data_IF_555709755281
#
_entry.id   IF_555709755281
#
_cell.length_a   1.000
_cell.length_b   1.000
_cell.length_c   1.000
_cell.angle_alpha   90.00
_cell.angle_beta   90.00
_cell.angle_gamma   90.00
#
_symmetry.space_group_name_H-M   'P 1'
#
loop_
_entity.id
_entity.type
_entity.pdbx_description
1 polymer ?
#
# COMPACT_ATOMS: atom_id res chain seq x y z
N UNK A 1 -3.29 -2.47 7.89
CA UNK A 1 -2.17 -2.67 7.97
C UNK A 1 -1.86 -3.32 9.61
N UNK A 2 -0.68 -4.40 10.00
CA UNK A 2 -0.92 -4.88 11.54
C UNK A 2 -0.10 -3.76 12.17
N UNK A 3 -0.65 -3.55 13.75
CA UNK A 3 0.03 -2.47 14.45
C UNK A 3 -0.34 -0.92 13.77
N UNK A 4 -0.91 -0.64 13.10
CA UNK A 4 -1.27 0.75 12.58
C UNK A 4 -1.22 1.80 13.63
N UNK A 5 -1.47 1.34 15.15
CA UNK A 5 -1.13 2.12 16.64
C UNK A 5 0.42 2.53 16.97
N UNK A 6 1.17 1.65 16.34
CA UNK A 6 2.72 1.49 16.74
C UNK A 6 3.70 1.87 16.12
N UNK A 7 4.21 2.19 15.44
CA UNK A 7 5.80 2.24 14.82
C UNK A 7 6.73 1.39 15.20
N UNK A 8 6.71 1.09 16.32
CA UNK A 8 7.62 0.16 17.09
C UNK A 8 7.54 -1.33 16.56
N UNK A 9 5.96 -1.40 16.96
CA UNK A 9 5.66 -2.50 16.28
C UNK A 9 5.82 -2.90 14.81
N UNK A 10 5.33 -2.36 13.98
CA UNK A 10 5.15 -2.00 12.69
C UNK A 10 7.08 -2.61 12.21
N UNK A 11 7.87 -1.23 12.71
CA UNK A 11 9.54 -1.63 12.66
C UNK A 11 9.85 -3.09 12.68
N UNK A 12 9.50 -3.69 14.02
CA UNK A 12 9.55 -5.10 14.31
C UNK A 12 8.72 -6.41 13.58
N UNK A 13 7.40 -5.87 12.88
CA UNK A 13 6.96 -6.90 12.51
C UNK A 13 7.71 -6.97 10.69
N UNK A 14 7.87 -5.93 9.95
CA UNK A 14 8.86 -5.63 9.08
C UNK A 14 9.91 -6.35 9.10
N UNK A 15 11.00 -6.73 10.20
CA UNK A 15 12.23 -6.70 10.56
C UNK A 15 12.04 -8.67 10.65
N UNK A 16 10.84 -9.00 11.44
CA UNK A 16 10.39 -10.18 11.95
C UNK A 16 10.61 -10.89 10.33
N UNK A 17 9.82 -10.05 9.11
CA UNK A 17 9.93 -11.20 8.13
C UNK A 17 11.33 -11.35 7.61
N UNK A 18 12.47 -10.33 7.71
CA UNK A 18 13.48 -11.06 7.02
C UNK A 18 14.60 -12.19 7.87
N UNK A 19 14.18 -11.63 9.58
CA UNK A 19 14.77 -12.64 10.25
C UNK A 19 14.37 -14.01 9.86
N UNK A 20 12.88 -14.27 9.93
CA UNK A 20 12.20 -15.42 9.24
C UNK A 20 13.15 -16.14 7.94
N UNK A 21 12.72 -15.16 6.68
CA UNK A 21 13.87 -15.79 5.33
C UNK A 21 15.42 -16.11 5.66
N UNK A 22 16.38 -15.77 7.42
CA UNK A 22 17.42 -16.24 7.06
C UNK A 22 17.24 -17.28 8.36
N UNK A 23 16.07 -17.83 9.04
CA UNK A 23 16.33 -18.56 9.82
C UNK A 23 16.32 -19.68 9.61
N UNK A 24 17.11 -20.63 10.50
CA UNK A 24 17.05 -22.34 10.03
C UNK A 24 16.87 -23.01 11.75
N UNK A 25 16.82 -24.58 11.84
CA UNK A 25 16.56 -24.92 12.83
C UNK A 25 18.12 -24.68 13.83
N UNK A 26 18.79 -25.02 13.27
CA UNK A 26 20.58 -24.34 14.27
C UNK A 26 20.19 -23.82 15.09
N UNK A 27 19.48 -22.07 14.21
CA UNK A 27 19.79 -20.63 14.85
C UNK A 27 18.45 -20.27 14.39
N UNK A 28 17.67 -20.50 14.88
CA UNK A 28 15.89 -20.35 14.89
C UNK A 28 15.99 -18.46 14.86
N UNK A 29 15.36 -17.23 14.47
CA UNK A 29 15.44 -15.85 14.40
C UNK A 29 14.11 -15.53 14.60
N UNK A 30 13.19 -15.82 15.75
CA UNK A 30 12.15 -15.71 15.94
C UNK A 30 11.63 -14.23 17.06
N UNK A 31 13.03 -13.98 17.43
CA UNK A 31 12.99 -12.51 18.44
C UNK A 31 11.84 -11.41 18.07
N UNK A 32 11.84 -11.43 17.30
CA UNK A 32 10.34 -10.28 16.73
C UNK A 32 9.52 -10.43 16.84
N UNK A 33 9.21 -11.82 16.84
CA UNK A 33 8.12 -12.37 17.03
C UNK A 33 7.00 -12.61 18.65
N UNK A 34 5.46 -12.19 18.31
CA UNK A 34 5.21 -12.78 19.33
C UNK A 34 5.09 -14.16 19.85
N UNK A 35 4.88 -14.34 21.34
CA UNK A 35 5.30 -15.63 21.85
C UNK A 35 4.22 -15.90 22.05
N UNK A 36 3.19 -15.88 21.91
CA UNK A 36 1.60 -16.62 21.87
C UNK A 36 0.90 -17.26 21.15
N UNK A 37 0.10 -18.11 21.61
CA UNK A 37 -0.37 -19.50 20.76
C UNK A 37 -0.93 -18.68 19.47
N UNK A 38 -1.73 -18.10 19.87
CA UNK A 38 -2.35 -17.07 18.39
C UNK A 38 -1.88 -16.09 17.51
N UNK A 39 -0.01 -16.37 17.84
CA UNK A 39 0.98 -16.06 16.67
C UNK A 39 0.91 -15.99 15.35
N UNK A 40 1.52 -15.31 14.16
CA UNK A 40 1.30 -15.49 13.02
C UNK A 40 2.36 -15.83 12.67
N UNK A 41 3.15 -16.16 13.65
CA UNK A 41 4.53 -17.09 13.53
C UNK A 41 4.29 -18.70 13.85
N UNK A 42 4.44 -19.36 13.01
CA UNK A 42 4.75 -20.77 12.47
C UNK A 42 5.35 -21.24 13.84
N UNK A 43 6.78 -20.95 13.73
CA UNK A 43 7.55 -21.53 14.81
C UNK A 43 6.96 -20.84 16.14
N UNK A 44 6.99 -19.96 16.44
CA UNK A 44 6.65 -19.45 17.87
C UNK A 44 5.31 -20.33 18.40
N UNK A 45 4.07 -20.45 17.16
CA UNK A 45 2.89 -21.39 16.98
C UNK A 45 3.07 -23.15 17.93
N UNK A 46 4.13 -23.32 17.07
CA UNK A 46 4.92 -24.60 17.20
C UNK A 46 5.46 -24.86 18.57
N UNK A 47 6.41 -23.73 18.72
CA UNK A 47 6.89 -23.66 20.06
C UNK A 47 6.18 -23.84 21.35
N UNK A 48 4.79 -23.19 21.41
CA UNK A 48 4.29 -23.01 22.05
C UNK A 48 2.65 -24.14 22.51
N UNK A 49 2.62 -24.98 21.01
CA UNK A 49 1.91 -26.13 21.22
C UNK A 49 2.95 -27.11 21.46
N UNK A 50 4.09 -27.20 21.51
CA UNK A 50 4.99 -28.12 22.00
C UNK A 50 4.83 -29.59 20.24
N UNK A 51 4.91 -28.80 19.41
CA UNK A 51 5.28 -29.37 18.20
C UNK A 51 6.17 -29.17 17.42
N UNK A 52 6.58 -30.21 16.98
CA UNK A 52 7.97 -30.26 15.79
C UNK A 52 7.71 -29.16 14.94
N UNK A 53 8.42 -28.27 14.55
CA UNK A 53 8.73 -27.29 13.38
C UNK A 53 9.99 -27.37 12.96
N UNK A 54 9.89 -27.27 10.95
CA UNK A 54 11.27 -27.07 10.33
C UNK A 54 11.33 -26.46 9.46
N UNK A 55 12.29 -25.36 9.75
CA UNK A 55 12.40 -24.32 8.79
C UNK A 55 12.75 -24.90 7.94
N UNK A 56 11.97 -23.25 6.29
CA UNK A 56 12.39 -23.67 4.96
C UNK A 56 13.65 -23.36 4.69
N UNK A 57 13.95 -24.10 3.63
CA UNK A 57 15.60 -23.50 3.57
C UNK A 57 15.78 -21.79 3.36
N UNK A 58 16.74 -21.40 4.01
CA UNK A 58 17.21 -19.78 4.10
C UNK A 58 17.83 -19.37 3.20
N UNK A 59 17.39 -17.58 3.06
CA UNK A 59 17.86 -17.06 1.80
C UNK A 59 19.68 -17.94 1.83
N UNK A 60 20.05 -17.48 0.59
CA UNK A 60 21.40 -17.76 0.16
C UNK A 60 22.42 -16.57 0.95
N UNK A 61 23.63 -16.87 1.83
CA UNK A 61 23.96 -15.44 2.54
C UNK A 61 24.04 -14.05 1.97
N UNK A 62 24.61 -13.82 0.24
CA UNK A 62 24.88 -13.25 -0.50
C UNK A 62 23.59 -12.09 -0.84
N UNK A 63 22.26 -13.13 -1.19
CA UNK A 63 20.77 -12.75 -0.95
C UNK A 63 20.70 -11.33 -0.25
N UNK A 64 20.16 -12.73 1.10
CA UNK A 64 20.29 -11.72 2.43
C UNK A 64 20.61 -10.73 2.66
N UNK A 65 22.15 -10.31 2.71
CA UNK A 65 22.80 -9.36 2.76
C UNK A 65 22.78 -8.34 1.70
N UNK A 66 22.36 -8.60 0.11
CA UNK A 66 21.87 -7.70 -0.26
C UNK A 66 20.43 -7.56 -0.39
N UNK A 67 19.47 -7.94 0.34
CA UNK A 67 18.23 -7.40 0.48
C UNK A 67 18.10 -6.76 2.00
N UNK A 68 19.51 -6.83 2.81
CA UNK A 68 19.02 -5.91 4.01
C UNK A 68 18.49 -4.58 4.41
N UNK A 69 19.61 -3.80 3.49
CA UNK A 69 19.24 -2.54 3.54
C UNK A 69 17.83 -2.19 3.08
N UNK A 70 17.27 -2.54 2.18
CA UNK A 70 15.92 -2.47 1.64
C UNK A 70 14.92 -2.66 2.94
N UNK A 71 15.23 -4.03 3.60
CA UNK A 71 13.95 -3.70 4.84
C UNK A 71 14.77 -2.94 5.88
N UNK A 72 15.50 -2.40 6.04
CA UNK A 72 15.86 -1.38 6.64
C UNK A 72 15.59 0.12 6.38
N UNK A 73 15.55 0.01 5.03
CA UNK A 73 15.31 1.41 4.39
C UNK A 73 13.02 1.17 5.07
N UNK A 74 12.26 -0.02 4.43
CA UNK A 74 11.34 -0.03 4.56
C UNK A 74 10.74 -0.27 6.42
N UNK A 75 11.63 0.02 7.36
CA UNK A 75 11.58 0.12 8.90
C UNK A 75 12.45 1.29 9.09
N UNK A 76 12.03 2.05 8.13
CA UNK A 76 12.81 3.42 8.84
C UNK A 76 10.99 4.16 9.76
N UNK A 77 11.70 4.81 10.80
CA UNK A 77 10.54 5.50 11.54
C UNK A 77 10.15 6.53 10.88
N UNK A 78 10.55 7.37 10.39
CA UNK A 78 9.41 8.28 9.64
C UNK A 78 8.83 8.00 8.21
N UNK A 79 9.60 6.84 7.81
CA UNK A 79 8.06 6.30 6.91
C UNK A 79 7.46 5.89 7.15
N UNK A 80 7.52 4.98 8.87
CA UNK A 80 6.30 4.29 9.33
C UNK A 80 5.56 5.26 9.86
N UNK A 81 5.73 6.47 10.47
CA UNK A 81 4.92 7.32 10.96
C UNK A 81 3.79 7.78 10.26
N UNK A 82 4.04 7.90 8.55
CA UNK A 82 3.06 7.84 7.38
C UNK A 82 1.72 7.08 7.52
N UNK A 83 2.04 5.89 8.53
CA UNK A 83 1.32 4.82 7.96
C UNK A 83 0.32 4.52 9.41
N UNK A 84 0.70 5.35 10.54
CA UNK A 84 0.19 5.38 11.50
C UNK A 84 -1.41 6.20 11.09
N UNK A 85 -2.07 5.03 11.58
CA UNK A 85 -4.14 5.15 11.68
C UNK A 85 -4.62 4.17 10.42
N UNK A 86 -3.33 3.28 10.06
CA UNK A 86 -4.20 2.78 8.88
C UNK A 86 -4.68 2.86 7.62
N UNK A 87 -4.51 4.04 7.50
CA UNK A 87 -5.19 4.73 6.34
C UNK A 87 -5.20 4.56 5.10
N UNK A 88 -5.91 4.09 4.09
CA UNK A 88 -5.97 3.34 2.97
C UNK A 88 -5.62 4.55 2.11
N UNK A 89 -4.55 3.51 0.71
CA UNK A 89 -4.12 4.73 0.05
C UNK A 89 -5.25 4.44 -1.39
N UNK A 90 -6.40 4.16 -1.30
CA UNK A 90 -7.46 3.91 -2.03
C UNK A 90 -8.61 5.34 -2.73
N UNK A 91 -7.95 6.45 -1.50
CA UNK A 91 -8.73 7.76 -2.09
C UNK A 91 -7.63 7.89 -3.11
N UNK A 92 -6.33 8.15 -2.57
CA UNK A 92 -5.27 8.23 -4.39
C UNK A 92 -5.23 7.31 -5.10
N UNK A 93 -5.31 6.37 -4.81
CA UNK A 93 -5.87 5.29 -6.41
C UNK A 93 -6.96 5.60 -6.84
N UNK A 94 -8.16 5.57 -6.72
CA UNK A 94 -9.67 6.35 -6.81
C UNK A 94 -9.33 7.35 -7.82
N UNK A 95 -8.43 8.58 -7.18
CA UNK A 95 -8.54 10.08 -7.82
C UNK A 95 -7.44 9.85 -8.73
N UNK A 96 -6.70 9.22 -9.01
CA UNK A 96 -5.42 8.76 -9.88
C UNK A 96 -6.13 8.08 -11.28
N UNK A 97 -6.57 6.74 -10.69
CA UNK A 97 -7.49 6.00 -11.16
C UNK A 97 -9.07 7.06 -12.47
N UNK A 98 -9.03 7.61 -11.98
CA UNK A 98 -10.02 8.95 -12.58
C UNK A 98 -9.38 9.56 -13.42
N UNK A 99 -8.09 10.62 -12.99
CA UNK A 99 -7.40 11.60 -14.12
C UNK A 99 -6.83 10.76 -15.32
N UNK A 100 -6.61 9.13 -14.69
CA UNK A 100 -5.95 8.25 -16.14
C UNK A 100 -7.44 7.74 -16.80
N UNK A 101 -7.76 7.77 -16.28
CA UNK A 101 -9.93 7.60 -17.25
C UNK A 101 -9.75 8.58 -18.10
N UNK A 102 -9.98 10.23 -18.06
CA UNK A 102 -9.81 11.32 -18.57
C UNK A 102 -8.60 11.34 -19.65
N UNK A 103 -7.63 11.16 -19.11
CA UNK A 103 -6.37 11.76 -19.54
C UNK A 103 -5.50 10.20 -19.85
N UNK A 104 -6.09 9.35 -20.71
CA UNK A 104 -5.37 8.01 -20.99
C UNK A 104 -3.63 8.24 -21.48
N UNK A 105 -2.87 7.43 -20.19
CA UNK A 105 -1.50 7.07 -20.12
C UNK A 105 -0.81 6.98 -21.57
N UNK A 106 -1.42 6.08 -22.58
CA UNK A 106 -1.15 5.77 -23.97
C UNK A 106 -1.72 6.51 -24.88
N UNK A 107 -1.68 8.29 -24.22
CA UNK A 107 -2.22 8.83 -25.49
C UNK A 107 -1.32 9.86 -24.81
N UNK A 108 -0.80 10.84 -25.97
CA UNK A 108 0.05 12.32 -25.77
C UNK A 108 -1.00 13.16 -24.74
N UNK A 109 -1.23 13.59 -24.25
CA UNK A 109 -2.13 14.95 -23.35
C UNK A 109 -0.73 15.67 -23.45
N UNK A 110 -0.98 17.38 -23.30
CA UNK A 110 -0.17 18.27 -23.31
C UNK A 110 -0.73 18.67 -21.41
N UNK A 111 0.02 19.68 -21.10
CA UNK A 111 -0.14 19.28 -19.70
C UNK A 111 -1.51 19.97 -19.37
N UNK A 112 -1.79 21.08 -19.94
CA UNK A 112 -3.27 21.82 -20.11
C UNK A 112 -4.15 20.82 -19.48
N UNK A 113 -4.48 19.21 -20.72
CA UNK A 113 -5.61 18.70 -20.70
C UNK A 113 -5.19 17.59 -19.57
N UNK A 114 -3.87 17.59 -18.77
CA UNK A 114 -3.76 16.84 -17.55
C UNK A 114 -4.32 17.54 -16.00
N UNK A 115 -4.39 19.20 -16.61
CA UNK A 115 -4.52 19.89 -15.50
C UNK A 115 -6.21 19.95 -15.32
N UNK A 116 -6.58 20.02 -16.53
CA UNK A 116 -8.16 19.81 -16.38
C UNK A 116 -8.58 18.57 -15.96
N UNK A 117 -8.10 17.25 -16.52
CA UNK A 117 -8.33 15.92 -15.89
C UNK A 117 -8.18 15.66 -14.30
N UNK A 118 -6.68 16.56 -14.00
CA UNK A 118 -6.90 16.56 -12.64
C UNK A 118 -8.34 17.76 -11.59
N UNK A 119 -8.14 18.57 -12.30
CA UNK A 119 -9.29 19.39 -11.17
C UNK A 119 -10.92 18.79 -11.68
N UNK A 120 -10.90 18.55 -12.68
CA UNK A 120 -12.42 16.88 -13.08
C UNK A 120 -12.79 16.04 -12.20
N UNK A 121 -10.99 15.35 -11.56
CA UNK A 121 -11.09 14.28 -10.73
C UNK A 121 -11.38 14.81 -9.54
N UNK A 122 -10.84 15.76 -8.92
CA UNK A 122 -11.08 16.52 -7.63
C UNK A 122 -12.43 16.98 -7.58
N UNK A 123 -13.12 17.48 -8.23
CA UNK A 123 -14.69 17.84 -7.99
C UNK A 123 -15.41 16.61 -7.95
N UNK A 124 -15.24 15.35 -9.00
CA UNK A 124 -15.86 14.42 -9.27
C UNK A 124 -15.50 13.47 -7.85
N UNK A 125 -14.68 13.36 -7.30
CA UNK A 125 -14.42 12.73 -5.77
C UNK A 125 -14.87 13.52 -4.80
N UNK A 126 -14.82 14.48 -4.44
CA UNK A 126 -15.67 15.61 -3.37
C UNK A 126 -17.07 15.53 -3.63
N UNK A 127 -17.51 16.19 -4.67
CA UNK A 127 -18.87 16.46 -4.83
C UNK A 127 -20.07 15.37 -6.05
N UNK A 128 -18.87 14.16 -6.41
CA UNK A 128 -19.64 13.35 -7.86
C UNK A 128 -20.16 14.21 -8.85
N UNK A 129 -21.41 13.55 -9.25
CA UNK A 129 -21.18 13.93 -10.78
C UNK A 129 -22.07 15.43 -11.10
N UNK A 130 -22.35 15.76 -9.60
CA UNK A 130 -23.52 17.20 -10.04
C UNK A 130 -22.21 18.55 -10.18
N UNK A 131 -21.32 18.37 -9.75
CA UNK A 131 -20.04 18.95 -9.88
C UNK A 131 -19.56 19.35 -11.40
N UNK A 132 -20.03 18.32 -11.85
CA UNK A 132 -19.30 17.91 -13.51
C UNK A 132 -20.38 18.65 -14.27
N UNK A 133 -22.01 18.49 -14.03
CA UNK A 133 -23.40 19.13 -14.37
C UNK A 133 -22.99 20.64 -14.33
N UNK A 134 -22.79 21.04 -13.23
CA UNK A 134 -22.00 22.84 -12.97
C UNK A 134 -21.05 23.36 -13.55
N UNK A 135 -19.91 22.24 -14.10
CA UNK A 135 -18.67 23.02 -14.83
C UNK A 135 -19.22 23.04 -16.18
N UNK A 136 -20.14 21.87 -17.28
CA UNK A 136 -20.95 21.65 -18.06
C UNK A 136 -21.79 22.64 -17.94
N UNK A 137 -22.84 23.47 -17.37
CA UNK A 137 -23.60 24.83 -17.84
C UNK A 137 -22.63 25.52 -18.20
N UNK A 138 -22.01 25.89 -17.16
CA UNK A 138 -20.75 27.12 -17.30
C UNK A 138 -19.99 27.72 -18.71
N UNK A 139 -19.43 26.14 -19.21
CA UNK A 139 -18.70 26.02 -20.50
C UNK A 139 -19.58 26.28 -22.02
N UNK A 140 -21.15 25.94 -21.41
CA UNK A 140 -21.83 26.55 -22.43
C UNK A 140 -22.50 25.06 -22.73
N UNK A 141 -22.57 23.60 -22.13
CA UNK A 141 -23.21 22.46 -22.22
C UNK A 141 -23.68 22.57 -22.01
N UNK A 142 -24.87 22.19 -22.39
CA UNK A 142 -26.54 21.96 -22.28
C UNK A 142 -26.87 20.30 -22.03
N UNK A 143 -27.72 19.74 -21.54
CA UNK A 143 -28.50 19.08 -21.43
C UNK A 143 -29.12 18.29 -23.01
N UNK A 144 -29.53 19.29 -23.65
CA UNK A 144 -30.15 19.15 -25.24
C UNK A 144 -28.54 18.69 -25.92
N UNK A 145 -28.14 19.40 -25.79
CA UNK A 145 -26.24 19.04 -26.74
C UNK A 145 -26.23 17.55 -26.85
N UNK A 146 -26.50 17.01 -25.31
CA UNK A 146 -25.85 15.53 -25.09
C UNK A 146 -27.13 14.57 -25.46
N UNK A 147 -28.12 14.69 -25.54
CA UNK A 147 -29.35 13.75 -26.15
C UNK A 147 -28.58 13.17 -27.92
N UNK A 148 -28.00 14.42 -28.04
CA UNK A 148 -27.89 13.90 -29.76
C UNK A 148 -26.06 12.78 -29.45
N UNK A 149 -25.82 12.30 -28.56
CA UNK A 149 -24.93 11.39 -28.18
C UNK A 149 -25.23 10.16 -27.52
N UNK A 150 -26.62 10.10 -27.60
CA UNK A 150 -27.49 8.68 -26.99
C UNK A 150 -28.70 8.37 -28.08
#
# INVERSE_FOLDING_TARGET
MRNPESVENMQRDIMATYLHSISTDKKPRHENCPSAEDSWCKFRRAESLGVPYTHPEPLHPVVAESILPTYKDLSRKDLLERCLGGFTQNANESFNSLIWRLAPKHLHCGRKIIEIAAYLAATMFNEGYLSLLGIMSEVGINWNDLQKFF
#
